data_IF_610544054389
#
_entry.id   IF_610544054389
#
_cell.length_a   1.000
_cell.length_b   1.000
_cell.length_c   1.000
_cell.angle_alpha   90.00
_cell.angle_beta   90.00
_cell.angle_gamma   90.00
#
_symmetry.space_group_name_H-M   'P 1'
#
loop_
_entity.id
_entity.type
_entity.pdbx_description
1 polymer ?
#
# COMPACT_ATOMS: atom_id res chain seq x y z
N UNK A 1 11.92 -14.54 6.19
CA UNK A 1 10.99 -13.95 5.43
C UNK A 1 11.83 -13.50 4.09
N UNK A 2 12.86 -14.15 3.79
CA UNK A 2 13.32 -14.27 2.44
C UNK A 2 12.60 -14.40 1.47
N UNK A 3 12.03 -15.25 1.04
CA UNK A 3 11.10 -16.07 -0.01
C UNK A 3 10.48 -14.86 -0.47
N UNK A 4 9.68 -14.04 0.74
CA UNK A 4 8.43 -12.99 0.30
C UNK A 4 8.99 -12.07 -0.63
N UNK A 5 10.45 -11.65 -0.64
CA UNK A 5 11.12 -10.72 -1.29
C UNK A 5 12.22 -11.38 -2.30
N UNK A 6 11.87 -12.61 -2.84
CA UNK A 6 12.13 -13.73 -3.88
C UNK A 6 11.52 -12.36 -5.16
N UNK A 7 11.59 -12.54 -6.25
CA UNK A 7 11.21 -12.70 -7.91
C UNK A 7 10.27 -13.26 -8.16
N UNK A 8 10.09 -14.40 -7.19
CA UNK A 8 8.77 -15.30 -7.82
C UNK A 8 7.69 -15.47 -7.14
N UNK A 9 7.80 -14.80 -5.39
CA UNK A 9 6.78 -14.18 -4.76
C UNK A 9 6.68 -12.75 -5.71
N UNK A 10 7.21 -11.78 -5.69
CA UNK A 10 6.84 -10.43 -5.90
C UNK A 10 5.74 -10.26 -7.32
N UNK A 11 6.49 -11.78 -8.62
CA UNK A 11 6.02 -11.31 -9.75
C UNK A 11 4.43 -11.69 -9.47
N UNK A 12 3.76 -12.33 -8.80
CA UNK A 12 2.30 -12.76 -8.74
C UNK A 12 1.49 -11.51 -7.33
N UNK A 13 2.21 -10.75 -7.21
CA UNK A 13 1.58 -9.75 -6.23
C UNK A 13 0.82 -8.60 -6.99
N UNK A 14 0.94 -8.33 -8.30
CA UNK A 14 0.58 -7.55 -9.37
C UNK A 14 -1.19 -7.74 -9.54
N UNK A 15 -1.21 -9.29 -9.87
CA UNK A 15 -2.32 -9.99 -10.45
C UNK A 15 -2.95 -10.32 -9.70
N UNK A 16 -3.08 -10.66 -8.17
CA UNK A 16 -3.15 -11.66 -6.80
C UNK A 16 -3.87 -10.47 -6.31
N UNK A 17 -3.01 -9.87 -5.64
CA UNK A 17 -3.51 -8.80 -4.46
C UNK A 17 -3.72 -7.38 -5.04
N UNK A 18 -3.52 -6.94 -6.05
CA UNK A 18 -3.56 -5.87 -7.20
C UNK A 18 -2.88 -4.42 -6.27
N UNK A 19 -1.89 -4.71 -6.09
CA UNK A 19 -1.03 -3.91 -5.45
C UNK A 19 0.56 -3.24 -6.08
N UNK A 20 1.51 -2.49 -6.31
CA UNK A 20 2.80 -2.58 -6.43
C UNK A 20 3.57 -3.43 -5.36
N UNK A 21 4.44 -4.41 -6.57
CA UNK A 21 5.44 -5.24 -5.27
C UNK A 21 6.18 -4.06 -5.08
N UNK A 22 6.58 -4.69 -3.89
CA UNK A 22 8.22 -3.96 -3.03
C UNK A 22 9.37 -4.30 -3.26
N UNK A 23 9.33 -5.19 -4.47
CA UNK A 23 10.90 -5.18 -5.32
C UNK A 23 10.40 -5.30 -6.46
N UNK A 24 10.50 -4.80 -7.58
CA UNK A 24 10.22 -4.76 -8.65
C UNK A 24 10.58 -5.97 -8.89
N UNK A 25 9.97 -6.91 -9.46
CA UNK A 25 10.70 -8.31 -10.48
C UNK A 25 11.08 -7.97 -11.79
N UNK A 26 12.32 -8.73 -12.03
CA UNK A 26 12.98 -9.06 -13.26
C UNK A 26 12.32 -8.96 -14.33
N UNK A 27 11.29 -9.17 -14.84
CA UNK A 27 10.35 -9.28 -15.96
C UNK A 27 9.70 -7.59 -15.77
N UNK A 28 9.43 -6.73 -15.06
CA UNK A 28 9.20 -5.69 -14.76
C UNK A 28 7.48 -5.98 -14.00
N UNK A 29 6.60 -4.86 -14.73
CA UNK A 29 5.25 -4.27 -14.18
C UNK A 29 4.52 -5.14 -15.10
N UNK A 30 3.47 -5.91 -15.08
CA UNK A 30 2.47 -6.31 -16.48
C UNK A 30 1.80 -5.20 -17.02
N UNK A 31 1.60 -5.47 -18.22
CA UNK A 31 1.24 -4.68 -19.39
C UNK A 31 -0.16 -4.08 -18.84
N UNK A 32 -0.41 -2.64 -19.32
CA UNK A 32 -1.44 -1.59 -18.56
C UNK A 32 -1.03 -1.12 -17.23
N UNK A 33 0.06 -1.56 -16.37
CA UNK A 33 0.62 -0.28 -14.98
C UNK A 33 0.79 0.43 -15.44
N UNK A 34 0.77 1.19 -16.68
CA UNK A 34 1.42 2.32 -16.97
C UNK A 34 0.43 3.18 -17.32
N UNK A 35 -0.61 2.36 -17.37
CA UNK A 35 -1.80 3.19 -17.28
C UNK A 35 -2.74 3.58 -16.02
N UNK A 36 -1.76 3.04 -14.99
CA UNK A 36 -3.01 3.54 -13.77
C UNK A 36 -2.33 5.09 -13.50
N UNK A 37 -3.12 5.47 -12.15
CA UNK A 37 -2.72 6.66 -12.15
C UNK A 37 -2.05 7.13 -11.22
N UNK A 38 -0.68 7.50 -11.08
CA UNK A 38 0.02 8.16 -10.31
C UNK A 38 -0.34 8.94 -9.56
N UNK A 39 -0.29 9.41 -8.15
CA UNK A 39 -0.48 10.62 -7.49
C UNK A 39 0.79 11.28 -7.74
N UNK A 40 0.71 12.57 -7.96
CA UNK A 40 1.59 13.71 -7.98
C UNK A 40 2.13 13.98 -6.66
N UNK A 41 1.27 13.55 -5.49
CA UNK A 41 1.43 13.92 -4.33
C UNK A 41 1.20 12.13 -3.48
N UNK A 42 2.22 11.82 -2.83
CA UNK A 42 2.23 11.11 -2.16
C UNK A 42 1.82 11.43 -0.63
N UNK A 43 1.04 10.98 0.23
CA UNK A 43 0.69 11.26 1.59
C UNK A 43 1.26 10.33 2.71
N UNK A 44 2.08 10.50 3.29
CA UNK A 44 3.13 9.13 3.93
C UNK A 44 3.16 10.23 5.42
N UNK A 45 3.04 9.58 6.55
CA UNK A 45 3.19 9.85 8.21
C UNK A 45 3.58 8.72 8.86
N UNK A 46 4.79 9.34 9.20
CA UNK A 46 5.66 7.93 9.92
C UNK A 46 4.45 6.81 10.81
N UNK A 47 5.15 5.77 10.56
CA UNK A 47 4.26 4.62 11.93
C UNK A 47 4.17 4.78 13.01
N UNK A 48 5.05 5.76 13.79
CA UNK A 48 4.95 6.20 15.45
C UNK A 48 4.00 6.66 15.10
N UNK A 49 4.25 7.92 14.27
CA UNK A 49 2.76 9.19 14.47
C UNK A 49 1.59 8.67 14.21
N UNK A 50 1.17 8.35 13.58
CA UNK A 50 0.12 7.33 12.93
C UNK A 50 -0.16 6.11 14.38
N UNK A 51 0.60 5.66 14.92
CA UNK A 51 0.31 5.09 15.91
C UNK A 51 -0.44 5.92 17.41
N UNK A 52 0.39 7.19 17.47
CA UNK A 52 0.01 7.75 18.65
C UNK A 52 -1.64 8.44 18.87
N UNK A 53 -1.98 9.20 17.65
CA UNK A 53 -2.94 9.56 17.21
C UNK A 53 -4.32 8.41 16.95
N UNK A 54 -4.27 7.48 16.55
CA UNK A 54 -4.84 6.09 16.21
C UNK A 54 -6.61 6.15 16.87
N UNK A 55 -6.10 6.35 18.16
CA UNK A 55 -6.77 6.16 19.45
C UNK A 55 -8.13 7.65 19.20
N UNK A 56 -7.27 8.40 19.39
CA UNK A 56 -7.77 9.94 19.48
C UNK A 56 -8.68 10.25 17.73
N UNK A 57 -8.13 9.81 16.67
CA UNK A 57 -8.57 10.00 15.64
C UNK A 57 -9.82 9.39 15.22
N UNK A 58 -9.68 8.29 15.43
CA UNK A 58 -10.89 6.90 15.38
C UNK A 58 -11.94 7.19 16.54
N UNK A 59 -12.05 7.90 17.32
CA UNK A 59 -13.41 8.22 18.84
C UNK A 59 -13.87 9.66 17.59
N UNK A 60 -13.39 10.56 17.31
CA UNK A 60 -13.45 11.31 16.30
C UNK A 60 -14.45 11.01 15.24
N UNK A 61 -13.59 10.41 14.28
CA UNK A 61 -14.44 9.60 13.39
C UNK A 61 -15.82 9.49 13.82
N UNK A 62 -15.63 8.19 14.88
CA UNK A 62 -17.21 7.67 14.91
C UNK A 62 -18.10 8.54 15.75
N UNK A 63 -17.74 9.31 16.16
CA UNK A 63 -18.77 10.14 16.95
C UNK A 63 -19.42 11.05 15.53
N UNK A 64 -18.30 11.78 14.97
CA UNK A 64 -18.90 12.57 13.62
C UNK A 64 -19.69 11.47 12.55
N UNK A 65 -19.10 10.52 12.33
CA UNK A 65 -19.93 9.64 11.59
C UNK A 65 -21.39 8.44 11.75
N UNK A 66 -21.17 8.29 13.14
CA UNK A 66 -22.81 7.82 13.95
C UNK A 66 -23.44 8.70 13.95
N UNK A 67 -24.94 8.04 13.53
CA UNK A 67 -26.52 8.84 13.60
C UNK A 67 -27.07 7.65 14.61
#
# INVERSE_FOLDING_TARGET
LEFMLSDAFQSIIPTTNWMYPAVTPEGGLPEGFETLAQPAKSLLIAPSEAADVRDAALDEWLAAAAR
#
